data_IF_355661688018
#
_entry.id   IF_355661688018
#
_cell.length_a   1.000
_cell.length_b   1.000
_cell.length_c   1.000
_cell.angle_alpha   90.00
_cell.angle_beta   90.00
_cell.angle_gamma   90.00
#
_symmetry.space_group_name_H-M   'P 1'
#
loop_
_entity.id
_entity.type
_entity.pdbx_description
1 polymer ?
#
# COMPACT_ATOMS: atom_id res chain seq x y z
N UNK A 1 -20.50 11.25 -21.54
CA UNK A 1 -20.94 9.46 -21.33
C UNK A 1 -21.17 9.03 -22.23
N UNK A 2 -21.73 8.49 -22.27
CA UNK A 2 -22.69 7.26 -23.54
C UNK A 2 -22.01 7.10 -24.71
N UNK A 3 -21.47 8.81 -25.18
CA UNK A 3 -21.12 8.80 -26.00
C UNK A 3 -19.82 8.18 -26.72
N UNK A 4 -19.00 9.04 -25.00
CA UNK A 4 -16.86 8.90 -25.14
C UNK A 4 -17.08 7.16 -24.57
N UNK A 5 -17.96 6.47 -24.04
CA UNK A 5 -17.93 5.20 -23.76
C UNK A 5 -17.78 4.55 -25.42
N UNK A 6 -19.21 4.54 -25.95
CA UNK A 6 -19.63 4.03 -27.39
C UNK A 6 -18.04 4.39 -28.15
N UNK A 7 -17.74 5.74 -28.21
CA UNK A 7 -16.32 5.89 -28.68
C UNK A 7 -14.78 5.08 -28.56
N UNK A 8 -14.96 4.83 -27.29
CA UNK A 8 -13.64 4.30 -26.94
C UNK A 8 -14.11 2.62 -27.09
N UNK A 9 -15.29 1.92 -26.65
CA UNK A 9 -15.40 0.64 -27.32
C UNK A 9 -15.22 0.50 -28.84
N UNK A 10 -15.51 1.44 -29.70
CA UNK A 10 -15.53 1.05 -30.97
C UNK A 10 -13.93 1.27 -31.43
N UNK A 11 -13.03 1.93 -30.86
CA UNK A 11 -11.74 1.89 -30.95
C UNK A 11 -11.20 0.74 -30.15
N UNK A 12 -11.35 -0.13 -29.28
CA UNK A 12 -11.02 -0.98 -28.67
C UNK A 12 -11.58 -1.87 -29.60
N UNK A 13 -12.89 -2.03 -30.18
CA UNK A 13 -13.36 -3.20 -31.27
C UNK A 13 -12.31 -2.85 -32.68
N UNK A 14 -11.99 -1.90 -33.32
CA UNK A 14 -10.98 -1.10 -34.06
C UNK A 14 -10.24 -2.12 -34.04
N UNK A 15 -9.19 -2.33 -32.77
CA UNK A 15 -7.40 -2.34 -32.64
C UNK A 15 -7.48 -4.39 -32.23
N UNK A 16 -8.87 -4.47 -31.70
CA UNK A 16 -8.75 -5.98 -31.79
C UNK A 16 -8.96 -6.53 -33.32
N UNK A 17 -9.38 -6.45 -33.94
CA UNK A 17 -9.19 -6.69 -35.36
C UNK A 17 -7.65 -6.74 -36.35
N UNK A 18 -6.99 -6.18 -35.75
CA UNK A 18 -5.99 -5.73 -36.16
C UNK A 18 -4.95 -6.82 -35.34
N UNK A 19 -4.78 -7.96 -36.33
CA UNK A 19 -3.76 -9.34 -35.78
C UNK A 19 -2.42 -9.01 -35.48
N UNK A 20 -1.84 -7.61 -35.86
CA UNK A 20 -0.33 -6.83 -35.24
C UNK A 20 -0.29 -7.06 -34.07
N UNK A 21 -1.34 -6.51 -33.19
CA UNK A 21 -1.25 -6.26 -32.03
C UNK A 21 -1.12 -7.29 -30.89
N UNK A 22 -0.72 -7.15 -30.01
CA UNK A 22 -0.23 -8.55 -28.94
C UNK A 22 -1.35 -7.88 -27.71
N UNK A 23 -1.96 -9.22 -27.76
CA UNK A 23 -3.29 -9.04 -26.53
C UNK A 23 -2.96 -8.44 -25.49
N UNK A 24 -2.20 -8.31 -24.68
CA UNK A 24 -1.17 -7.82 -23.54
C UNK A 24 -1.36 -6.24 -24.03
N UNK A 25 -0.96 -5.74 -24.69
CA UNK A 25 -0.90 -4.57 -25.60
C UNK A 25 -2.24 -3.86 -25.92
N UNK A 26 -3.17 -4.78 -26.10
CA UNK A 26 -4.73 -4.43 -26.09
C UNK A 26 -5.51 -4.02 -25.41
N UNK A 27 -4.97 -4.82 -23.96
CA UNK A 27 -5.71 -5.10 -22.95
C UNK A 27 -5.79 -3.77 -21.88
N UNK A 28 -4.21 -3.18 -22.13
CA UNK A 28 -4.29 -2.51 -21.43
C UNK A 28 -4.25 -0.80 -22.20
N UNK A 29 -4.37 -0.56 -23.29
CA UNK A 29 -5.43 0.22 -24.10
C UNK A 29 -6.75 0.15 -23.47
N UNK A 30 -7.17 -0.87 -23.60
CA UNK A 30 -8.86 -0.97 -23.36
C UNK A 30 -8.62 -0.95 -21.56
N UNK A 31 -8.54 -0.82 -20.68
CA UNK A 31 -8.50 -0.43 -19.58
C UNK A 31 -7.63 1.43 -19.65
N UNK A 32 -7.24 1.43 -19.71
CA UNK A 32 -6.91 3.42 -20.70
C UNK A 32 -7.64 4.20 -20.78
N UNK A 33 -8.54 3.32 -22.04
CA UNK A 33 -9.70 4.08 -22.40
C UNK A 33 -10.77 3.89 -21.36
N UNK A 34 -11.02 2.73 -20.94
CA UNK A 34 -12.46 2.70 -19.47
C UNK A 34 -11.83 3.80 -18.77
N UNK A 35 -10.67 3.44 -18.28
CA UNK A 35 -10.48 4.17 -17.06
C UNK A 35 -10.33 5.90 -17.31
N UNK A 36 -10.14 6.43 -18.42
CA UNK A 36 -10.08 8.26 -18.96
C UNK A 36 -11.27 8.49 -19.23
N UNK A 37 -12.66 7.22 -19.24
CA UNK A 37 -14.01 7.88 -19.32
C UNK A 37 -14.81 7.72 -17.98
N UNK A 38 -14.21 6.74 -16.82
CA UNK A 38 -14.86 6.70 -15.64
C UNK A 38 -13.64 8.18 -14.81
N UNK A 39 -12.49 8.41 -15.08
CA UNK A 39 -11.86 9.79 -14.35
C UNK A 39 -12.67 10.76 -14.76
N UNK A 40 -13.17 11.29 -16.21
CA UNK A 40 -13.68 12.25 -16.67
C UNK A 40 -14.98 12.75 -16.01
N UNK A 41 -15.57 11.58 -14.99
CA UNK A 41 -16.70 12.17 -14.12
C UNK A 41 -16.25 12.32 -12.49
N UNK A 42 -15.42 12.69 -12.27
CA UNK A 42 -14.82 13.13 -10.81
C UNK A 42 -15.25 14.71 -11.70
N UNK A 43 -15.74 15.34 -11.44
CA UNK A 43 -16.12 16.88 -11.72
C UNK A 43 -15.85 17.21 -10.48
N UNK A 44 -14.53 17.69 -9.34
CA UNK A 44 -14.69 18.20 -8.61
C UNK A 44 -15.47 19.96 -8.55
N UNK A 45 -16.80 19.62 -8.35
CA UNK A 45 -17.23 20.98 -7.87
C UNK A 45 -16.46 21.63 -7.37
N UNK A 46 -16.69 22.87 -7.85
CA UNK A 46 -16.53 24.06 -6.86
C UNK A 46 -17.34 24.05 -5.61
N UNK A 47 -17.18 24.09 -4.44
CA UNK A 47 -17.67 23.56 -3.44
C UNK A 47 -17.80 25.33 -2.41
N UNK A 48 -18.81 25.37 -2.11
CA UNK A 48 -19.24 26.88 -1.57
C UNK A 48 -17.99 26.60 -0.19
N UNK A 49 -17.58 27.94 0.45
CA UNK A 49 -16.56 27.91 1.30
C UNK A 49 -17.15 27.33 2.71
N UNK A 50 -18.56 27.69 2.82
CA UNK A 50 -19.30 27.43 4.08
C UNK A 50 -19.66 26.06 4.13
N UNK A 51 -19.99 25.41 3.24
CA UNK A 51 -20.31 23.84 3.41
C UNK A 51 -18.72 22.63 3.43
N UNK A 52 -17.42 23.66 3.12
CA UNK A 52 -16.17 23.35 3.50
C UNK A 52 -15.55 23.62 5.28
N UNK A 53 -16.25 24.50 5.08
CA UNK A 53 -15.97 25.03 6.82
C UNK A 53 -16.72 24.27 7.61
N UNK A 54 -17.89 24.24 7.52
CA UNK A 54 -18.65 23.01 8.25
C UNK A 54 -18.17 21.55 8.61
N UNK A 55 -17.88 21.27 7.56
CA UNK A 55 -16.89 19.71 7.18
C UNK A 55 -15.91 19.67 8.34
N UNK A 56 -14.92 20.82 7.50
CA UNK A 56 -13.75 20.80 8.52
C UNK A 56 -13.89 21.13 10.80
N UNK A 57 -15.12 21.63 10.54
CA UNK A 57 -15.70 21.77 11.93
C UNK A 57 -15.53 20.48 12.56
N UNK A 58 -16.81 19.84 11.96
CA UNK A 58 -16.77 18.21 12.35
C UNK A 58 -15.72 17.27 12.07
N UNK A 59 -15.14 17.90 11.41
CA UNK A 59 -13.37 17.03 11.36
C UNK A 59 -12.26 17.51 12.65
N UNK A 60 -12.73 18.77 12.97
CA UNK A 60 -12.21 18.78 14.57
C UNK A 60 -12.77 18.98 15.50
N UNK A 61 -13.96 18.64 15.53
CA UNK A 61 -14.89 18.12 16.70
C UNK A 61 -14.74 16.70 16.97
N UNK A 62 -14.34 15.61 15.70
CA UNK A 62 -14.07 14.23 15.87
C UNK A 62 -12.89 13.84 16.60
N UNK A 63 -12.00 14.93 16.16
CA UNK A 63 -10.77 14.87 16.58
C UNK A 63 -10.62 15.20 17.93
N UNK A 64 -11.29 16.05 18.82
CA UNK A 64 -11.30 15.96 20.46
C UNK A 64 -11.90 15.67 20.87
N UNK A 65 -13.09 14.71 20.63
CA UNK A 65 -13.46 13.34 21.04
C UNK A 65 -12.53 12.14 21.17
N UNK A 66 -11.81 12.15 20.19
CA UNK A 66 -10.82 10.87 19.95
C UNK A 66 -9.46 11.10 21.14
N UNK A 67 -9.68 10.06 22.16
CA UNK A 67 -8.81 10.13 23.26
C UNK A 67 -7.30 9.25 22.58
N UNK A 68 -7.50 9.07 21.42
CA UNK A 68 -6.06 8.40 20.58
C UNK A 68 -4.96 9.18 20.37
N UNK A 69 -3.86 8.98 20.01
CA UNK A 69 -3.00 10.33 20.61
C UNK A 69 -2.90 10.74 19.36
N UNK A 70 -3.29 10.12 18.13
CA UNK A 70 -3.24 10.10 17.10
C UNK A 70 -4.33 10.15 16.03
N UNK A 71 -4.56 11.19 15.13
CA UNK A 71 -5.65 11.63 14.41
C UNK A 71 -5.85 10.55 13.08
N UNK A 72 -4.24 10.17 12.56
CA UNK A 72 -4.08 9.50 11.47
C UNK A 72 -3.70 7.82 11.25
N UNK A 73 -3.18 7.42 10.67
CA UNK A 73 -2.19 5.82 10.71
C UNK A 73 -1.47 6.39 11.60
N UNK A 74 -0.96 5.58 12.36
CA UNK A 74 0.24 5.36 13.44
C UNK A 74 1.19 4.54 12.22
N UNK A 75 2.68 5.44 12.41
CA UNK A 75 3.44 4.65 12.00
C UNK A 75 4.33 3.59 12.58
N UNK A 76 3.78 3.93 13.37
CA UNK A 76 4.27 2.78 14.73
C UNK A 76 6.06 3.05 14.95
N UNK A 77 6.56 4.53 14.37
CA UNK A 77 7.81 4.96 15.06
C UNK A 77 7.42 6.04 15.53
N UNK A 78 7.10 6.26 17.12
CA UNK A 78 7.01 7.41 18.11
C UNK A 78 7.48 8.78 17.76
N UNK A 79 9.19 8.91 17.19
CA UNK A 79 9.35 10.44 17.01
C UNK A 79 8.47 10.68 15.74
N UNK A 80 8.27 9.77 14.93
CA UNK A 80 7.67 10.53 13.64
C UNK A 80 6.03 10.79 14.06
N UNK A 81 5.82 9.58 14.37
CA UNK A 81 4.15 9.91 14.86
C UNK A 81 3.67 10.91 15.72
N UNK A 82 4.81 11.48 16.72
CA UNK A 82 4.54 12.87 17.60
C UNK A 82 4.44 14.34 16.32
N UNK A 83 5.01 13.80 15.54
CA UNK A 83 5.43 15.08 14.36
C UNK A 83 4.28 15.00 13.46
N UNK A 84 3.73 13.80 13.00
CA UNK A 84 2.63 13.85 12.06
C UNK A 84 1.42 13.64 12.49
N UNK A 85 1.22 13.53 13.84
CA UNK A 85 -0.33 12.88 14.18
C UNK A 85 -0.81 11.66 14.01
N UNK A 86 0.26 10.97 13.41
CA UNK A 86 0.14 9.83 12.02
C UNK A 86 -0.40 10.33 10.52
N UNK A 87 0.00 9.32 9.54
CA UNK A 87 -0.92 9.51 8.24
C UNK A 87 -1.99 9.89 7.65
N UNK A 88 -2.55 11.41 7.64
CA UNK A 88 -3.50 10.96 7.16
C UNK A 88 -3.97 10.82 5.93
N UNK A 89 -5.34 10.98 5.72
CA UNK A 89 -5.97 10.42 4.37
C UNK A 89 -5.92 11.12 3.16
N UNK A 90 -5.37 10.50 2.67
CA UNK A 90 -4.86 11.20 0.84
C UNK A 90 -3.53 12.08 0.92
N UNK A 91 -2.40 11.93 1.88
CA UNK A 91 -1.16 12.26 2.10
C UNK A 91 -0.25 11.21 1.17
N UNK A 92 0.51 12.44 0.24
CA UNK A 92 1.77 11.36 -0.44
C UNK A 92 3.09 11.42 0.50
N UNK A 93 3.48 10.61 1.10
CA UNK A 93 4.46 10.59 1.38
C UNK A 93 5.53 9.93 0.92
N UNK A 94 6.62 10.45 0.83
CA UNK A 94 7.87 10.30 -0.05
C UNK A 94 9.19 10.11 0.98
N UNK A 95 9.62 8.97 1.00
CA UNK A 95 10.81 8.29 1.54
C UNK A 95 12.02 8.00 0.67
N UNK A 96 13.18 8.73 0.82
CA UNK A 96 13.93 8.85 0.00
C UNK A 96 15.53 8.15 0.98
N UNK A 97 16.03 7.61 0.61
CA UNK A 97 17.57 7.25 0.92
C UNK A 97 18.64 6.77 0.41
N UNK A 98 19.74 6.92 0.22
CA UNK A 98 21.06 6.57 -0.36
C UNK A 98 20.48 4.98 -0.46
N UNK A 99 21.48 4.50 -1.61
CA UNK A 99 21.47 2.46 -1.46
C UNK A 99 21.94 2.44 -0.38
N UNK A 100 21.48 1.23 -0.06
CA UNK A 100 21.79 0.36 1.87
C UNK A 100 21.70 0.83 2.27
N UNK A 101 20.97 2.22 2.57
CA UNK A 101 20.77 3.02 3.60
C UNK A 101 19.62 1.95 4.89
N UNK A 102 18.82 0.78 4.48
CA UNK A 102 17.74 0.30 4.59
C UNK A 102 16.44 1.09 4.61
N UNK A 103 16.23 2.08 3.38
CA UNK A 103 15.28 2.04 2.86
C UNK A 103 13.64 1.28 3.03
N UNK A 104 14.18 0.07 2.16
CA UNK A 104 13.19 -0.79 2.19
C UNK A 104 12.74 -1.72 3.57
N UNK A 105 13.92 -1.25 4.45
CA UNK A 105 13.75 -2.31 5.96
C UNK A 105 12.81 -1.18 7.09
N UNK A 106 13.14 0.14 6.72
CA UNK A 106 12.38 1.02 7.26
C UNK A 106 10.53 0.74 6.84
N UNK A 107 10.19 0.87 5.61
CA UNK A 107 9.27 1.09 5.31
C UNK A 107 8.03 -0.24 5.56
N UNK A 108 9.00 -1.52 5.03
CA UNK A 108 8.72 -3.03 5.54
C UNK A 108 7.90 -3.19 6.96
N UNK A 109 9.20 -2.79 8.11
CA UNK A 109 9.16 -2.52 9.67
C UNK A 109 7.83 -1.45 9.26
N UNK A 110 7.91 -0.34 9.04
CA UNK A 110 6.29 0.67 9.00
C UNK A 110 4.90 0.23 9.45
N UNK A 111 5.18 -0.92 7.51
CA UNK A 111 4.12 -2.01 7.27
C UNK A 111 3.78 -2.68 8.01
N UNK A 112 4.23 -3.33 8.59
CA UNK A 112 4.19 -4.29 9.97
C UNK A 112 3.98 -3.73 11.01
N UNK A 113 4.54 -2.16 11.47
CA UNK A 113 3.43 -1.75 12.57
C UNK A 113 2.12 -1.35 12.69
N UNK A 114 2.25 -0.95 11.12
CA UNK A 114 0.93 -0.53 10.81
C UNK A 114 -0.26 -1.83 10.96
N UNK A 115 -0.05 -2.51 10.19
CA UNK A 115 -0.95 -4.25 10.14
C UNK A 115 -0.82 -5.05 11.69
N UNK A 116 -0.09 -5.06 12.17
CA UNK A 116 0.02 -5.92 13.50
C UNK A 116 -0.03 -5.02 14.73
N UNK A 117 0.29 -4.18 14.81
CA UNK A 117 0.20 -3.45 16.12
C UNK A 117 -0.90 -2.28 16.12
N UNK A 118 -1.53 -2.34 14.87
CA UNK A 118 -2.80 -1.17 14.97
C UNK A 118 -3.90 -1.77 13.37
N UNK A 119 -3.38 -2.59 13.25
CA UNK A 119 -4.71 -3.52 12.66
C UNK A 119 -5.24 -2.72 11.63
N UNK A 120 -4.11 -2.10 10.51
CA UNK A 120 -4.68 -1.11 9.23
C UNK A 120 -4.14 -1.95 7.94
N UNK A 121 -5.02 -1.87 7.16
CA UNK A 121 -4.47 -3.04 6.03
C UNK A 121 -3.63 -2.05 5.26
N UNK A 122 -2.73 -2.64 5.10
CA UNK A 122 -1.50 -2.46 4.05
C UNK A 122 -1.11 -3.08 3.01
N UNK A 123 -1.56 -2.84 1.67
CA UNK A 123 -1.14 -2.87 0.54
C UNK A 123 0.64 -2.23 0.17
N UNK A 124 1.41 -3.31 -0.08
CA UNK A 124 2.72 -3.67 -0.42
C UNK A 124 3.10 -3.53 -2.02
N UNK A 125 3.28 -2.50 -2.56
CA UNK A 125 3.84 -2.98 -4.22
C UNK A 125 5.02 -2.77 -4.41
N UNK A 126 6.03 -3.87 -4.71
CA UNK A 126 7.46 -4.05 -5.04
C UNK A 126 7.93 -4.07 -5.91
N UNK A 127 8.36 -3.42 -6.83
CA UNK A 127 9.16 -3.79 -8.44
C UNK A 127 10.46 -4.08 -8.32
N UNK A 128 11.31 -4.39 -6.89
CA UNK A 128 12.92 -4.22 -6.42
C UNK A 128 12.74 -6.08 -5.83
N UNK A 129 11.78 -6.51 -5.46
CA UNK A 129 11.47 -7.78 -4.35
C UNK A 129 10.84 -8.48 -4.62
N UNK A 130 10.53 -9.73 -4.45
CA UNK A 130 9.56 -10.29 -4.71
C UNK A 130 9.06 -10.62 -2.76
N UNK A 131 7.83 -11.19 -3.06
CA UNK A 131 6.78 -11.35 -1.76
C UNK A 131 7.39 -11.87 -0.76
N UNK A 132 8.35 -13.04 -1.35
CA UNK A 132 8.69 -14.03 -0.57
C UNK A 132 10.31 -13.30 0.20
N UNK A 133 10.52 -13.07 -0.59
CA UNK A 133 12.09 -11.86 0.12
C UNK A 133 11.72 -10.89 0.84
N UNK A 134 10.35 -10.70 0.70
CA UNK A 134 9.52 -8.81 1.34
C UNK A 134 9.11 -9.90 2.82
N UNK A 135 8.34 -10.97 2.90
CA UNK A 135 8.37 -11.83 3.92
C UNK A 135 9.39 -12.09 4.72
N UNK A 136 10.38 -13.11 3.92
CA UNK A 136 11.70 -13.95 4.85
C UNK A 136 12.40 -12.23 5.69
N UNK A 137 12.27 -11.15 5.19
CA UNK A 137 12.75 -9.98 5.83
C UNK A 137 12.07 -9.63 7.02
N UNK A 138 10.92 -9.63 6.69
CA UNK A 138 9.99 -9.86 8.19
C UNK A 138 10.44 -10.46 8.95
N UNK A 139 9.85 -11.92 8.68
CA UNK A 139 10.07 -12.69 9.66
C UNK A 139 11.94 -13.03 10.83
N UNK A 140 12.56 -12.70 9.86
CA UNK A 140 13.55 -11.90 10.53
C UNK A 140 13.86 -10.98 11.14
N UNK A 141 13.30 -10.29 11.09
CA UNK A 141 13.02 -9.15 11.73
C UNK A 141 12.59 -9.14 13.42
N UNK A 142 10.84 -9.93 13.27
CA UNK A 142 10.39 -10.14 14.30
C UNK A 142 10.78 -11.88 15.30
N UNK A 143 12.15 -12.24 14.86
CA UNK A 143 12.35 -13.27 15.47
C UNK A 143 13.77 -13.30 15.94
N UNK A 144 14.24 -12.08 15.48
CA UNK A 144 15.92 -11.60 15.91
C UNK A 144 16.48 -12.74 15.39
N UNK A 145 16.29 -13.87 14.72
CA UNK A 145 17.47 -14.92 14.39
C UNK A 145 17.83 -14.64 13.10
N UNK A 146 19.44 -15.34 12.85
CA UNK A 146 19.61 -14.80 11.94
C UNK A 146 19.87 -15.41 10.69
N UNK A 147 19.44 -13.89 10.06
CA UNK A 147 19.18 -14.59 8.58
C UNK A 147 20.10 -15.32 7.59
N UNK A 148 21.25 -15.37 7.55
CA UNK A 148 21.84 -16.36 7.70
C UNK A 148 20.94 -18.42 7.64
N UNK A 149 21.25 -18.82 8.91
CA UNK A 149 20.15 -19.31 9.73
C UNK A 149 18.88 -19.75 8.84
N UNK A 150 18.06 -18.91 8.65
CA UNK A 150 16.70 -18.64 8.38
C UNK A 150 16.80 -19.20 6.73
N UNK A 151 17.84 -18.68 6.37
CA UNK A 151 17.88 -18.21 4.57
C UNK A 151 18.23 -20.13 4.03
N UNK A 152 19.16 -20.78 5.07
CA UNK A 152 19.99 -22.18 5.00
C UNK A 152 18.80 -23.40 5.66
N UNK A 153 17.95 -22.66 6.43
CA UNK A 153 16.90 -23.83 7.57
C UNK A 153 17.68 -24.77 8.35
N UNK A 154 19.12 -24.23 8.78
CA UNK A 154 19.76 -24.54 9.54
C UNK A 154 19.03 -23.76 11.26
N UNK A 155 17.65 -24.26 11.37
CA UNK A 155 17.09 -24.15 12.83
C UNK A 155 17.35 -24.97 13.69
N UNK A 156 17.31 -24.98 14.93
CA UNK A 156 17.29 -25.97 16.31
C UNK A 156 15.82 -25.89 16.24
N UNK A 157 15.42 -27.23 17.07
CA UNK A 157 14.18 -27.42 17.07
C UNK A 157 13.41 -26.16 18.43
N UNK A 158 13.88 -25.32 18.99
CA UNK A 158 13.71 -24.19 19.59
C UNK A 158 13.72 -23.10 19.17
N UNK A 159 14.31 -22.81 17.89
CA UNK A 159 14.49 -21.96 17.04
C UNK A 159 13.18 -21.86 15.84
N UNK A 160 13.05 -23.38 15.60
CA UNK A 160 11.72 -23.29 15.06
C UNK A 160 10.54 -23.17 15.48
N UNK A 161 10.46 -23.45 16.57
CA UNK A 161 8.81 -23.13 17.76
C UNK A 161 9.57 -21.63 17.72
N UNK A 162 10.06 -20.75 18.22
CA UNK A 162 9.86 -19.48 18.20
C UNK A 162 9.59 -18.92 16.72
N UNK A 163 10.21 -19.12 15.87
CA UNK A 163 9.54 -18.63 14.68
C UNK A 163 8.01 -19.03 14.46
N UNK A 164 7.93 -20.26 14.72
CA UNK A 164 6.53 -20.09 14.28
C UNK A 164 5.37 -19.48 15.20
N UNK A 165 5.86 -19.42 16.59
CA UNK A 165 5.18 -18.50 17.51
C UNK A 165 5.33 -17.17 17.00
N UNK A 166 6.48 -16.25 16.97
CA UNK A 166 6.43 -15.21 16.15
C UNK A 166 5.87 -14.77 15.26
N UNK A 167 5.86 -15.54 14.13
CA UNK A 167 4.97 -15.42 12.96
C UNK A 167 3.35 -15.29 12.81
N UNK A 168 3.01 -15.83 13.90
CA UNK A 168 1.41 -15.77 13.83
C UNK A 168 1.01 -14.38 13.79
N UNK A 169 1.05 -13.81 14.49
CA UNK A 169 0.58 -12.17 14.25
C UNK A 169 0.63 -11.95 12.55
N UNK A 170 1.85 -12.33 12.06
CA UNK A 170 1.95 -11.81 10.30
C UNK A 170 1.19 -11.99 9.54
N UNK A 171 0.63 -13.40 9.94
CA UNK A 171 0.31 -14.56 9.59
C UNK A 171 -1.22 -14.08 9.51
N UNK A 172 -1.62 -13.30 10.37
CA UNK A 172 -3.01 -12.58 10.35
C UNK A 172 -3.17 -11.56 10.28
N UNK A 173 -2.19 -10.82 10.14
CA UNK A 173 -2.40 -8.84 10.19
C UNK A 173 -2.56 -8.82 8.27
N UNK A 174 -3.39 -8.25 8.27
CA UNK A 174 -3.90 -7.65 6.56
C UNK A 174 -3.00 -6.85 6.05
N UNK A 175 -1.75 -7.48 5.37
CA UNK A 175 -0.86 -7.22 4.56
C UNK A 175 -0.70 -7.59 3.73
N UNK A 176 -1.06 -7.34 2.32
CA UNK A 176 -1.31 -7.57 1.00
C UNK A 176 -0.24 -7.06 0.39
N UNK A 177 0.68 -8.12 -0.61
CA UNK A 177 1.57 -7.52 -1.40
C UNK A 177 1.69 -8.24 -2.88
N UNK A 178 2.25 -7.45 -3.73
CA UNK A 178 2.38 -7.52 -5.05
C UNK A 178 3.53 -7.43 -5.58
N UNK A 179 4.13 -8.18 -6.08
CA UNK A 179 5.33 -8.03 -6.38
C UNK A 179 5.34 -8.52 -8.59
N UNK A 180 4.27 -7.60 -8.91
CA UNK A 180 3.73 -8.22 -10.34
C UNK A 180 4.89 -7.02 -10.76
N UNK A 181 5.98 -7.61 -12.15
CA UNK A 181 6.94 -6.53 -12.75
C UNK A 181 6.10 -5.58 -13.07
N UNK A 182 6.05 -4.52 -13.30
CA UNK A 182 5.47 -2.77 -14.43
C UNK A 182 5.76 -3.39 -15.50
N UNK A 183 4.91 -3.38 -16.19
CA UNK A 183 5.14 -3.57 -17.81
C UNK A 183 5.24 -2.38 -18.38
#
# INVERSE_FOLDING_TARGET
MQRELIRSATEIQKRSYDESTDVTELIGYAEGEIFKVAEGHVKRSVQASKDILARALMQIEEASKNTSAFNGVPSGFMAIDRVTLGWQLSDLIIIAARPSMGKTAFVLSMARNMAVDHEQGVAFFSLEMSAVQLMMRLIIAETGLSGNDVKSGRLTPEQWRHLESATKPLGSAPVYIDDTPAL
#
